data_IF_177369357153
#
_entry.id   IF_177369357153
#
_cell.length_a   1.000
_cell.length_b   1.000
_cell.length_c   1.000
_cell.angle_alpha   90.00
_cell.angle_beta   90.00
_cell.angle_gamma   90.00
#
_symmetry.space_group_name_H-M   'P 1'
#
loop_
_entity.id
_entity.type
_entity.pdbx_description
1 polymer ?
#
# COMPACT_ATOMS: atom_id res chain seq x y z
N UNK A 1 7.43 6.49 11.94
CA UNK A 1 6.73 5.13 12.08
C UNK A 1 8.09 4.13 12.81
N UNK A 2 7.21 3.62 13.79
CA UNK A 2 8.49 3.06 14.77
C UNK A 2 7.64 1.37 13.98
N UNK A 3 8.78 0.61 13.76
CA UNK A 3 8.59 -0.58 13.71
C UNK A 3 9.48 -1.35 13.91
N UNK A 4 8.82 -2.54 15.46
CA UNK A 4 9.53 -3.08 16.10
C UNK A 4 9.69 -4.70 15.81
N UNK A 5 10.83 -5.42 15.99
CA UNK A 5 10.96 -6.71 16.02
C UNK A 5 10.00 -7.19 16.60
N UNK A 6 10.05 -8.73 16.15
CA UNK A 6 9.02 -9.89 16.84
C UNK A 6 9.68 -11.32 16.93
N UNK A 7 10.39 -11.61 17.69
CA UNK A 7 11.09 -12.62 18.23
C UNK A 7 10.34 -13.46 17.95
N UNK A 8 10.98 -14.76 17.24
CA UNK A 8 9.34 -15.90 16.95
C UNK A 8 9.57 -16.74 17.94
N UNK A 9 10.41 -16.40 19.04
CA UNK A 9 10.10 -17.55 20.08
C UNK A 9 9.08 -17.21 21.15
N UNK A 10 8.32 -16.25 20.97
CA UNK A 10 7.34 -16.01 21.84
C UNK A 10 5.66 -15.78 21.37
N UNK A 11 4.92 -17.33 21.23
CA UNK A 11 3.55 -17.67 20.16
C UNK A 11 2.56 -16.40 20.86
N UNK A 12 2.65 -14.84 20.51
CA UNK A 12 1.68 -14.30 20.40
C UNK A 12 1.64 -13.77 19.14
N UNK A 13 0.63 -14.06 18.14
CA UNK A 13 -0.35 -13.51 17.50
C UNK A 13 -0.04 -12.12 17.17
N UNK A 14 1.39 -11.75 16.27
CA UNK A 14 1.08 -10.77 16.29
C UNK A 14 0.50 -9.85 15.44
N UNK A 15 -0.45 -8.71 15.69
CA UNK A 15 -1.15 -8.29 14.04
C UNK A 15 -0.35 -7.65 13.25
N UNK A 16 -1.09 -8.15 12.11
CA UNK A 16 -0.28 -8.35 10.70
C UNK A 16 0.63 -7.08 10.42
N UNK A 17 -0.05 -5.83 10.82
CA UNK A 17 0.84 -4.27 10.54
C UNK A 17 2.03 -4.05 11.53
N UNK A 18 2.31 -5.56 12.45
CA UNK A 18 3.68 -5.03 13.21
C UNK A 18 4.29 -6.32 13.06
N UNK A 19 3.94 -7.32 11.63
CA UNK A 19 5.17 -8.16 11.03
C UNK A 19 5.67 -7.20 9.82
N UNK A 20 6.12 -6.13 10.09
CA UNK A 20 7.05 -5.39 9.17
C UNK A 20 7.97 -6.48 9.03
N UNK A 21 8.98 -6.87 7.97
CA UNK A 21 10.64 -6.73 8.24
C UNK A 21 11.33 -5.68 8.06
N UNK A 22 11.61 -5.34 9.38
CA UNK A 22 12.55 -4.19 10.17
C UNK A 22 13.99 -3.93 9.34
N UNK A 23 14.71 -5.39 8.52
CA UNK A 23 15.33 -4.65 7.65
C UNK A 23 15.33 -4.45 6.10
N UNK A 24 14.02 -4.87 5.91
CA UNK A 24 13.30 -4.10 4.79
C UNK A 24 13.49 -2.08 4.68
N UNK A 25 13.77 -1.78 6.06
CA UNK A 25 13.56 -0.46 6.50
C UNK A 25 15.47 0.20 7.15
N UNK A 26 15.92 -0.01 6.39
CA UNK A 26 17.39 0.33 6.64
C UNK A 26 17.87 1.19 5.38
N UNK A 27 18.59 2.41 5.42
CA UNK A 27 19.34 3.05 4.61
C UNK A 27 19.30 2.66 3.33
N UNK A 28 19.55 1.34 3.25
CA UNK A 28 20.38 0.63 1.95
C UNK A 28 18.61 0.32 1.31
N UNK A 29 17.78 -0.36 1.41
CA UNK A 29 16.66 -1.28 1.28
C UNK A 29 15.74 0.26 0.56
N UNK A 30 15.61 1.33 1.65
CA UNK A 30 15.04 2.35 1.43
C UNK A 30 15.36 3.02 -0.08
N UNK A 31 16.97 2.97 -0.65
CA UNK A 31 17.25 3.43 -1.61
C UNK A 31 16.99 2.79 -2.78
N UNK A 32 17.49 1.21 -2.76
CA UNK A 32 16.72 0.22 -3.71
C UNK A 32 15.17 0.48 -3.65
N UNK A 33 14.42 0.30 -3.12
CA UNK A 33 12.87 1.05 -2.78
C UNK A 33 12.62 2.25 -3.77
N UNK A 34 13.62 3.26 -3.80
CA UNK A 34 13.63 4.23 -4.02
C UNK A 34 13.57 3.98 -5.80
N UNK A 35 14.83 3.06 -6.24
CA UNK A 35 15.18 2.80 -6.99
C UNK A 35 14.30 2.46 -8.10
N UNK A 36 13.34 1.52 -7.29
CA UNK A 36 12.25 0.19 -8.30
C UNK A 36 11.51 1.18 -8.78
N UNK A 37 10.78 2.34 -8.51
CA UNK A 37 9.78 3.03 -8.49
C UNK A 37 9.77 3.65 -10.10
N UNK A 38 11.07 3.72 -10.62
CA UNK A 38 11.88 4.48 -12.13
C UNK A 38 12.14 2.93 -12.75
N UNK A 39 11.58 1.77 -12.05
CA UNK A 39 12.00 1.05 -13.20
C UNK A 39 10.70 0.21 -13.94
N UNK A 40 11.07 0.39 -15.47
CA UNK A 40 10.02 -0.08 -16.35
C UNK A 40 8.79 -0.81 -16.10
N UNK A 41 9.48 -2.22 -15.57
CA UNK A 41 8.41 -3.43 -15.18
C UNK A 41 7.43 -2.96 -14.16
N UNK A 42 8.28 -2.03 -13.29
CA UNK A 42 7.04 -1.84 -12.18
C UNK A 42 6.35 -1.13 -12.35
N UNK A 43 6.91 0.37 -13.15
CA UNK A 43 5.66 1.38 -13.76
C UNK A 43 4.72 0.51 -14.83
N UNK A 44 5.25 -0.47 -15.55
CA UNK A 44 4.34 -1.08 -16.50
C UNK A 44 2.66 -1.82 -15.94
N UNK A 45 3.45 -2.31 -14.41
CA UNK A 45 2.42 -3.09 -13.55
C UNK A 45 1.76 -2.24 -12.63
N UNK A 46 2.04 -1.27 -11.70
CA UNK A 46 1.27 -0.06 -11.26
C UNK A 46 0.00 0.21 -12.21
N UNK A 47 0.74 0.64 -13.22
CA UNK A 47 -0.03 1.57 -14.84
C UNK A 47 -1.37 0.27 -14.64
N UNK A 48 -1.07 -1.18 -14.91
CA UNK A 48 -2.06 -2.01 -14.83
C UNK A 48 -3.16 -2.37 -13.72
N UNK A 49 -2.31 -2.18 -12.60
CA UNK A 49 -3.31 -1.87 -11.35
C UNK A 49 -3.95 -0.78 -11.02
N UNK A 50 -3.25 0.39 -11.29
CA UNK A 50 -4.28 1.60 -11.38
C UNK A 50 -5.25 1.61 -12.58
N UNK A 51 -5.42 0.74 -13.95
CA UNK A 51 -6.58 1.22 -15.20
C UNK A 51 -7.42 0.27 -14.18
N UNK A 52 -7.20 -0.60 -13.72
CA UNK A 52 -8.27 -1.82 -13.23
C UNK A 52 -9.20 -1.09 -12.09
N UNK A 53 -8.21 0.03 -11.18
CA UNK A 53 -8.91 0.37 -9.83
C UNK A 53 -9.65 1.48 -10.69
N UNK A 54 -9.57 2.36 -11.44
CA UNK A 54 -10.71 3.51 -12.29
C UNK A 54 -11.24 2.67 -13.36
N UNK A 55 -12.37 3.64 -12.96
CA UNK A 55 -13.79 2.90 -13.56
C UNK A 55 -14.40 3.91 -15.10
N UNK A 56 -14.24 4.17 -15.54
CA UNK A 56 -15.30 4.33 -17.48
C UNK A 56 -14.23 5.91 -18.04
N UNK A 57 -12.62 5.73 -17.92
CA UNK A 57 -12.15 6.28 -18.05
C UNK A 57 -11.39 7.54 -17.23
N UNK A 58 -12.03 7.54 -16.17
CA UNK A 58 -11.82 8.42 -15.20
C UNK A 58 -10.07 8.43 -15.04
N UNK A 59 -9.72 9.89 -14.20
CA UNK A 59 -8.34 10.04 -14.36
C UNK A 59 -7.95 10.33 -12.62
N UNK A 60 -8.74 9.91 -11.97
CA UNK A 60 -8.80 10.15 -10.30
C UNK A 60 -9.55 9.11 -9.37
N UNK A 61 -9.19 9.04 -8.38
CA UNK A 61 -9.63 7.71 -7.56
C UNK A 61 -10.28 8.22 -6.49
N UNK A 62 -11.36 7.83 -6.37
CA UNK A 62 -12.08 8.94 -4.88
C UNK A 62 -11.97 7.62 -3.90
N UNK A 63 -11.94 8.39 -2.44
CA UNK A 63 -11.81 7.04 -1.05
C UNK A 63 -13.03 5.86 -1.52
N UNK A 64 -14.43 6.15 -1.89
CA UNK A 64 -14.94 5.13 -1.99
C UNK A 64 -14.48 4.22 -3.27
N UNK A 65 -14.43 4.28 -4.33
CA UNK A 65 -13.46 3.57 -5.22
C UNK A 65 -12.23 2.53 -5.04
N UNK A 66 -11.14 3.86 -4.84
CA UNK A 66 -10.32 3.41 -3.80
C UNK A 66 -10.41 1.91 -2.59
N UNK A 67 -11.60 2.09 -1.80
CA UNK A 67 -11.94 1.31 -0.81
C UNK A 67 -12.48 0.12 -1.26
N UNK A 68 -13.01 0.05 -2.39
CA UNK A 68 -13.74 -0.65 -2.95
C UNK A 68 -12.59 -1.86 -3.87
N UNK A 69 -11.92 -0.81 -4.24
CA UNK A 69 -10.36 -1.55 -5.45
C UNK A 69 -9.66 -2.69 -4.04
N UNK A 70 -9.36 -1.71 -3.34
CA UNK A 70 -8.10 -2.19 -2.50
C UNK A 70 -8.96 -3.31 -1.48
N UNK A 71 -10.32 -3.66 -1.39
CA UNK A 71 -11.51 -4.63 -0.34
C UNK A 71 -10.96 -5.60 -1.11
N UNK A 72 -10.60 -5.43 -2.73
CA UNK A 72 -10.95 -6.89 -3.66
C UNK A 72 -9.16 -7.35 -3.35
N UNK A 73 -8.42 -6.13 -3.18
CA UNK A 73 -7.21 -7.37 -3.71
C UNK A 73 -6.54 -7.84 -1.54
N UNK A 74 -7.47 -7.23 -1.24
CA UNK A 74 -7.22 -7.45 0.31
C UNK A 74 -7.85 -8.87 0.69
N UNK A 75 -8.98 -8.94 0.07
CA UNK A 75 -9.16 -10.48 0.14
C UNK A 75 -8.54 -11.55 -0.94
N UNK A 76 -7.75 -10.80 -2.02
CA UNK A 76 -6.86 -11.76 -3.09
C UNK A 76 -5.47 -12.56 -2.04
N UNK A 77 -4.96 -11.17 -1.46
CA UNK A 77 -3.75 -11.83 -0.55
C UNK A 77 -3.86 -11.88 0.63
N UNK A 78 -4.74 -11.66 1.04
CA UNK A 78 -4.58 -11.76 2.96
C UNK A 78 -5.41 -13.22 2.88
N UNK A 79 -4.58 -14.44 3.90
CA UNK A 79 -4.78 -15.64 4.27
C UNK A 79 -6.51 -15.84 4.65
N UNK A 80 -6.22 -14.87 5.59
CA UNK A 80 -7.34 -14.76 6.98
C UNK A 80 -7.91 -13.03 6.64
N UNK A 81 -9.03 -13.33 5.57
CA UNK A 81 -9.64 -11.57 5.30
C UNK A 81 -10.81 -11.57 6.25
N UNK A 82 -10.45 -10.64 7.25
CA UNK A 82 -11.37 -9.64 7.70
C UNK A 82 -11.98 -8.56 6.79
N UNK A 83 -13.12 -8.07 6.84
CA UNK A 83 -13.89 -6.79 6.08
C UNK A 83 -13.05 -5.52 6.67
N UNK A 84 -13.56 -5.88 8.59
CA UNK A 84 -13.50 -4.66 9.49
C UNK A 84 -11.74 -4.32 9.35
N UNK A 85 -11.23 -5.55 9.88
CA UNK A 85 -9.78 -5.08 9.71
C UNK A 85 -9.15 -4.03 8.49
N UNK A 86 -9.62 -4.91 7.35
CA UNK A 86 -9.45 -4.16 6.22
C UNK A 86 -9.63 -3.22 5.90
N UNK A 87 -10.91 -2.84 5.98
CA UNK A 87 -11.26 -1.48 6.01
C UNK A 87 -10.53 -0.17 6.78
N UNK A 88 -10.49 -0.61 8.51
CA UNK A 88 -9.28 0.30 8.64
C UNK A 88 -8.06 0.43 8.56
N UNK A 89 -7.44 -0.64 8.02
CA UNK A 89 -5.87 -0.40 7.31
C UNK A 89 -6.16 0.73 5.79
N UNK A 90 -7.43 -0.12 5.32
CA UNK A 90 -7.31 1.08 4.10
C UNK A 90 -7.95 2.54 4.26
N UNK A 91 -8.29 2.68 5.65
CA UNK A 91 -8.50 4.25 5.64
C UNK A 91 -7.39 4.80 5.94
N UNK A 92 -6.26 4.02 7.14
CA UNK A 92 -4.84 4.64 6.96
C UNK A 92 -4.27 4.56 5.90
N UNK A 93 -4.02 4.32 5.04
CA UNK A 93 -3.39 3.78 3.58
C UNK A 93 -3.66 5.01 3.09
N UNK A 94 -5.23 4.94 2.57
CA UNK A 94 -5.48 6.36 2.27
C UNK A 94 -5.06 7.94 2.56
N UNK A 95 -5.06 7.74 4.10
CA UNK A 95 -4.97 9.17 4.81
C UNK A 95 -3.55 9.66 4.36
N UNK A 96 -2.48 8.24 4.48
CA UNK A 96 -1.14 8.43 4.42
C UNK A 96 -0.71 8.65 2.56
N UNK A 97 -1.99 7.99 1.64
CA UNK A 97 -1.17 7.88 0.42
C UNK A 97 -1.83 9.15 -0.58
N UNK A 98 -2.99 9.79 -0.29
CA UNK A 98 -3.63 10.42 -0.73
C UNK A 98 -2.65 12.23 -0.13
N UNK A 99 -2.33 12.25 0.67
CA UNK A 99 -1.67 13.26 1.41
C UNK A 99 -2.60 14.14 1.60
N UNK A 100 -2.51 16.03 1.26
CA UNK A 100 -3.71 16.41 1.85
C UNK A 100 -4.48 16.46 0.67
N UNK A 101 -4.60 15.91 -0.19
CA UNK A 101 -5.65 15.92 -1.53
C UNK A 101 -7.24 14.95 -1.21
N UNK A 102 -7.85 14.88 -1.53
CA UNK A 102 -9.25 13.97 -1.16
C UNK A 102 -9.32 13.21 -3.09
N UNK A 103 -8.15 12.98 -3.41
CA UNK A 103 -8.07 11.89 -4.39
C UNK A 103 -6.84 11.41 -4.61
N UNK A 104 -7.04 10.13 -5.15
CA UNK A 104 -5.21 9.52 -5.90
C UNK A 104 -5.45 9.86 -7.14
N UNK A 105 -4.47 10.46 -7.79
CA UNK A 105 -4.07 10.47 -9.17
C UNK A 105 -2.84 9.23 -9.59
N UNK A 106 -2.67 9.24 -10.45
CA UNK A 106 -1.47 7.98 -10.90
C UNK A 106 -0.34 8.10 -10.58
N UNK A 107 0.14 9.05 -10.43
CA UNK A 107 1.52 9.33 -9.71
C UNK A 107 1.58 9.08 -7.91
N UNK A 108 0.31 9.38 -7.64
CA UNK A 108 0.63 9.16 -5.98
C UNK A 108 0.16 7.77 -5.42
N UNK A 109 -0.91 7.28 -6.42
CA UNK A 109 -0.62 5.73 -6.42
C UNK A 109 0.25 4.97 -6.50
N UNK A 110 0.87 5.26 -7.50
CA UNK A 110 2.29 4.83 -8.13
C UNK A 110 3.14 4.65 -7.00
N UNK A 111 3.77 6.10 -6.19
CA UNK A 111 4.35 6.27 -5.18
C UNK A 111 3.89 5.50 -3.86
N UNK A 112 2.48 4.96 -4.11
CA UNK A 112 2.01 4.57 -2.41
C UNK A 112 2.44 3.04 -2.73
N UNK A 113 2.39 2.23 -3.59
CA UNK A 113 2.83 0.94 -4.13
C UNK A 113 3.98 0.52 -3.57
N UNK A 114 5.18 1.80 -3.12
CA UNK A 114 6.34 1.55 -2.42
C UNK A 114 6.46 2.18 -1.37
N UNK A 115 5.55 2.94 -0.47
CA UNK A 115 5.21 3.83 0.55
C UNK A 115 5.98 4.87 0.39
N UNK A 116 5.87 5.28 -0.63
CA UNK A 116 7.33 6.38 -1.15
C UNK A 116 6.53 8.13 -1.27
N UNK A 117 4.63 7.74 -0.58
CA UNK A 117 4.32 9.16 -0.54
C UNK A 117 4.75 10.46 0.24
N UNK A 118 5.32 11.28 -0.14
CA UNK A 118 5.11 12.56 1.01
C UNK A 118 7.27 12.19 2.05
N UNK A 119 7.69 11.30 1.05
CA UNK A 119 9.13 11.23 1.40
C UNK A 119 10.30 11.39 0.46
#
# INVERSE_FOLDING_TARGET
HVVAEIDSTLGTEVAYRQQGNLDLYTKDNLAKRVSLQQHPHMIALTQRLWNCALRNGDKKLTFPDYETYMLCLHRLILPEFDIGASKELIRDDWKRDSGEQNYLDYPFFHLSMFELVGA
#
